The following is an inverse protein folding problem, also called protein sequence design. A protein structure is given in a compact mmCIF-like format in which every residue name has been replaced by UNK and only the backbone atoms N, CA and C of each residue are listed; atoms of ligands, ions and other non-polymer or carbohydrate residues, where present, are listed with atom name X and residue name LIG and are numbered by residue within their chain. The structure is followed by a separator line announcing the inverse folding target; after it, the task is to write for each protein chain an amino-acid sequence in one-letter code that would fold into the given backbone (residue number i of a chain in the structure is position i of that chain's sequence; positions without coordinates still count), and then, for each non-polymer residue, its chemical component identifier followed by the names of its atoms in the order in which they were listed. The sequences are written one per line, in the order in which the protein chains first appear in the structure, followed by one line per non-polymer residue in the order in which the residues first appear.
data_IF_494251724039
#
_entry.id   IF_494251724039
#
_cell.length_a   1.000
_cell.length_b   1.000
_cell.length_c   1.000
_cell.angle_alpha   90.00
_cell.angle_beta   90.00
_cell.angle_gamma   90.00
#
_symmetry.space_group_name_H-M   'P 1'
#
loop_
_entity.id
_entity.type
_entity.pdbx_description
1 polymer ?
#
# COMPACT_ATOMS: atom_id res chain seq x y z
N UNK A 1 4.10 1.50 6.21
CA UNK A 1 5.25 0.49 7.40
C UNK A 1 5.16 1.11 9.10
N UNK A 2 4.40 2.27 9.68
CA UNK A 2 3.81 2.15 10.50
C UNK A 2 2.98 1.70 11.19
N UNK A 3 2.11 1.29 10.15
CA UNK A 3 0.54 0.14 10.56
C UNK A 3 1.84 -1.09 11.31
N UNK A 4 2.83 -1.15 10.85
CA UNK A 4 3.31 -2.22 10.90
C UNK A 4 4.18 -2.53 12.31
N UNK A 5 4.30 -1.09 12.76
CA UNK A 5 5.49 -1.09 13.79
C UNK A 5 5.28 -0.34 15.20
N UNK A 6 3.95 0.06 15.02
CA UNK A 6 3.53 1.14 15.96
C UNK A 6 1.79 0.45 16.31
N UNK A 7 2.01 -0.34 17.83
CA UNK A 7 0.62 -0.69 17.87
C UNK A 7 -0.17 0.61 18.44
N UNK A 8 0.50 1.74 19.41
CA UNK A 8 -0.35 2.47 19.63
C UNK A 8 -1.46 3.85 18.45
N UNK A 9 -1.58 3.69 17.56
CA UNK A 9 -2.26 3.94 16.43
C UNK A 9 -3.67 3.22 16.64
N UNK A 10 -4.75 4.44 17.11
CA UNK A 10 -6.15 4.35 17.37
C UNK A 10 -6.40 3.74 15.58
N UNK A 11 -5.75 3.73 14.27
CA UNK A 11 -7.00 3.22 12.99
C UNK A 11 -5.08 3.37 12.52
N UNK A 12 -5.68 3.31 11.41
CA UNK A 12 -4.45 3.34 9.99
C UNK A 12 -5.42 3.23 8.47
N UNK A 13 -5.25 4.34 7.72
CA UNK A 13 -5.87 4.34 6.56
C UNK A 13 -4.80 4.75 5.90
N UNK A 14 -4.49 3.40 4.48
CA UNK A 14 -3.21 3.87 3.78
C UNK A 14 -3.70 3.98 2.68
N UNK A 15 -3.72 5.15 2.02
CA UNK A 15 -4.31 5.56 0.41
C UNK A 15 -3.32 4.92 -0.40
N UNK A 16 -3.96 4.28 -1.88
CA UNK A 16 -3.16 4.16 -2.84
C UNK A 16 -1.72 3.53 -2.42
N UNK A 17 -1.29 2.76 -1.62
CA UNK A 17 -0.11 1.81 -0.95
C UNK A 17 -0.72 0.92 -1.03
N UNK A 18 0.91 0.04 -1.09
CA UNK A 18 1.33 -1.70 -0.81
C UNK A 18 2.98 -0.82 -0.23
N UNK A 19 2.82 -2.33 0.45
CA UNK A 19 4.08 -2.55 1.07
C UNK A 19 5.56 -3.05 0.04
N UNK A 20 4.94 -4.19 -0.84
CA UNK A 20 5.80 -4.43 -2.28
C UNK A 20 6.75 -3.61 -2.62
N UNK A 21 8.00 -3.53 -2.37
CA UNK A 21 8.97 -2.25 -3.26
C UNK A 21 9.20 -3.09 -4.21
N UNK A 22 9.38 -4.01 -3.98
CA UNK A 22 10.38 -4.85 -5.82
C UNK A 22 9.25 -4.95 -6.66
N UNK A 23 8.01 -5.09 -6.59
CA UNK A 23 6.51 -4.66 -7.27
C UNK A 23 6.81 -3.01 -7.93
N UNK A 24 6.88 -2.16 -6.86
CA UNK A 24 6.70 -0.77 -7.12
C UNK A 24 8.14 -0.47 -7.68
N UNK A 25 9.40 -0.60 -7.88
CA UNK A 25 10.33 -0.44 -8.59
C UNK A 25 10.09 -1.52 -10.02
N UNK A 26 9.44 -2.56 -10.43
CA UNK A 26 9.35 -3.13 -11.59
C UNK A 26 8.56 -2.46 -12.64
N UNK A 27 7.23 -2.18 -11.46
CA UNK A 27 5.83 -1.34 -12.45
C UNK A 27 5.30 0.00 -12.33
N UNK A 28 5.99 0.55 -11.57
CA UNK A 28 5.88 2.49 -11.42
C UNK A 28 6.41 2.84 -12.84
N UNK A 29 5.73 3.43 -13.71
CA UNK A 29 6.15 4.27 -14.29
C UNK A 29 7.16 5.27 -13.94
N UNK A 30 6.94 5.91 -12.73
CA UNK A 30 7.82 7.01 -12.46
C UNK A 30 9.30 7.00 -11.84
N UNK A 31 9.44 5.16 -11.36
CA UNK A 31 10.26 4.77 -11.05
C UNK A 31 11.91 4.45 -12.19
N UNK A 32 11.53 4.58 -13.84
CA UNK A 32 12.62 4.75 -14.77
C UNK A 32 13.86 4.88 -14.41
N UNK A 33 14.08 6.04 -13.69
CA UNK A 33 15.68 6.46 -13.64
C UNK A 33 16.21 5.42 -12.41
N UNK A 34 15.43 4.81 -11.38
CA UNK A 34 15.58 4.17 -10.10
C UNK A 34 16.16 2.55 -10.89
N UNK A 35 15.17 2.30 -12.00
CA UNK A 35 15.56 1.13 -12.73
C UNK A 35 17.17 1.31 -13.54
N UNK A 36 17.02 2.27 -13.77
CA UNK A 36 18.48 2.89 -14.65
C UNK A 36 19.87 2.65 -13.98
N UNK A 37 19.55 3.26 -12.72
CA UNK A 37 20.91 3.57 -11.82
C UNK A 37 20.97 2.06 -11.12
N UNK A 38 19.68 1.31 -10.77
CA UNK A 38 19.94 -0.21 -10.66
C UNK A 38 20.94 -0.86 -11.28
N UNK A 39 20.63 -0.67 -12.67
CA UNK A 39 21.59 -1.37 -13.54
C UNK A 39 23.09 -1.11 -13.68
N UNK A 40 22.73 0.15 -13.58
CA UNK A 40 24.66 1.03 -13.24
C UNK A 40 25.37 0.50 -12.32
N UNK A 41 24.21 -0.08 -10.92
CA UNK A 41 24.92 -0.38 -10.11
C UNK A 41 25.28 -1.92 -10.00
N UNK A 42 24.85 -2.53 -10.99
CA UNK A 42 25.56 -4.10 -11.68
C UNK A 42 23.84 -4.85 -10.95
N UNK A 43 22.47 -4.19 -11.13
CA UNK A 43 21.76 -5.15 -10.20
C UNK A 43 20.68 -5.06 -11.03
N UNK A 44 19.81 -5.92 -11.29
CA UNK A 44 18.82 -6.40 -12.19
C UNK A 44 17.24 -5.66 -10.84
N UNK A 45 16.23 -5.62 -11.16
CA UNK A 45 15.01 -5.51 -10.27
C UNK A 45 14.78 -6.48 -9.51
N UNK A 46 15.17 -7.39 -9.98
CA UNK A 46 15.07 -8.93 -9.74
C UNK A 46 15.98 -9.15 -8.07
N UNK A 47 17.09 -8.49 -8.37
CA UNK A 47 17.81 -8.52 -7.27
C UNK A 47 17.61 -7.50 -6.17
N UNK A 48 17.65 -6.33 -6.73
CA UNK A 48 16.92 -5.16 -5.56
C UNK A 48 15.45 -6.12 -4.86
N UNK A 49 14.41 -6.48 -5.34
CA UNK A 49 13.48 -7.41 -4.83
C UNK A 49 13.82 -8.40 -3.88
N UNK A 50 14.67 -8.89 -4.28
CA UNK A 50 15.39 -9.91 -3.53
C UNK A 50 16.15 -9.57 -2.08
N UNK A 51 16.63 -8.19 -2.07
CA UNK A 51 17.67 -7.34 -0.90
C UNK A 51 16.32 -7.24 -0.12
N UNK A 52 15.38 -6.41 -0.78
CA UNK A 52 14.24 -6.20 0.12
C UNK A 52 13.14 -7.07 0.64
N UNK A 53 13.17 -8.39 0.10
CA UNK A 53 12.07 -9.57 0.63
C UNK A 53 13.40 -9.74 2.10
N UNK A 54 14.70 -9.47 1.97
CA UNK A 54 15.76 -10.78 3.26
C UNK A 54 15.54 -9.28 3.96
N UNK A 55 14.96 -8.22 3.86
CA UNK A 55 14.72 -7.34 5.38
C UNK A 55 13.61 -7.57 5.98
N UNK A 56 12.82 -8.76 5.81
CA UNK A 56 11.70 -9.07 5.71
C UNK A 56 10.04 -7.65 5.79
N UNK A 57 11.07 -6.92 4.72
CA UNK A 57 9.50 -5.58 4.34
C UNK A 57 8.62 -6.12 3.84
N UNK A 58 8.42 -7.07 2.81
CA UNK A 58 7.60 -7.39 2.12
C UNK A 58 6.42 -8.48 3.33
N UNK A 59 6.82 -8.49 4.64
CA UNK A 59 6.50 -9.67 5.18
C UNK A 59 5.71 -8.91 6.74
N UNK A 60 6.26 -7.62 6.56
CA UNK A 60 5.67 -6.87 7.59
C UNK A 60 4.38 -6.81 7.75
N UNK A 61 3.49 -7.20 9.32
CA UNK A 61 1.71 -7.36 8.99
C UNK A 61 1.55 -5.98 9.95
N UNK A 62 0.17 -5.81 9.72
CA UNK A 62 -0.04 -4.98 11.03
C UNK A 62 0.04 -5.55 12.42
N UNK A 63 0.22 -4.58 13.50
CA UNK A 63 0.51 -4.77 14.80
C UNK A 63 -0.72 -4.01 15.11
N UNK A 64 -1.85 -3.33 14.66
CA UNK A 64 -3.33 -2.91 15.49
C UNK A 64 -4.09 -4.25 15.09
N UNK A 65 -5.79 -3.94 15.16
CA UNK A 65 -6.35 -5.13 15.04
C UNK A 65 -7.03 -4.28 13.36
N UNK A 66 -7.36 -5.96 12.75
CA UNK A 66 -7.79 -5.53 11.54
C UNK A 66 -9.06 -4.39 11.01
N UNK A 67 -9.71 -4.70 11.76
CA UNK A 67 -10.66 -3.73 11.73
C UNK A 67 -10.73 -2.10 11.91
N UNK A 68 -9.56 -1.55 12.60
CA UNK A 68 -8.72 -0.88 12.28
C UNK A 68 -8.10 -0.27 11.22
N UNK A 69 -8.09 -1.45 10.43
CA UNK A 69 -7.92 -0.54 9.60
C UNK A 69 -8.55 -0.25 7.80
N UNK A 70 -8.20 1.12 7.10
CA UNK A 70 -9.22 0.89 6.36
C UNK A 70 -8.56 1.09 4.85
N UNK A 71 -8.51 0.60 4.16
CA UNK A 71 -7.45 0.67 3.11
C UNK A 71 -8.47 1.03 1.80
N UNK A 72 -7.65 2.30 0.80
CA UNK A 72 -8.29 2.80 -0.10
C UNK A 72 -7.33 2.47 -1.29
N UNK A 73 -7.59 1.85 -2.51
CA UNK A 73 -7.11 1.62 -3.34
C UNK A 73 -7.66 1.67 -5.13
N UNK A 74 -6.98 1.50 -6.29
CA UNK A 74 -7.58 2.09 -7.48
C UNK A 74 -7.44 0.83 -7.91
N UNK A 75 -8.98 0.26 -9.12
CA UNK A 75 -8.97 -0.67 -9.97
C UNK A 75 -7.45 -0.84 -11.22
N UNK A 76 -7.56 -0.02 -11.97
CA UNK A 76 -6.26 0.13 -12.73
C UNK A 76 -4.90 1.52 -12.58
N UNK A 77 -4.60 1.03 -11.21
CA UNK A 77 -3.48 1.33 -10.65
C UNK A 77 -1.84 0.36 -11.38
N UNK A 78 -1.44 1.53 -11.46
CA UNK A 78 -0.06 0.82 -12.52
C UNK A 78 1.51 1.24 -11.07
N UNK A 79 0.48 2.01 -10.62
CA UNK A 79 1.99 2.60 -9.47
C UNK A 79 1.95 0.96 -8.38
N UNK A 80 1.03 1.03 -7.84
CA UNK A 80 0.57 0.22 -6.81
C UNK A 80 -0.83 -0.86 -7.29
N UNK A 81 -0.19 -1.80 -8.30
CA UNK A 81 -0.89 -2.88 -8.66
C UNK A 81 -2.56 -3.48 -7.92
N UNK A 82 -3.38 -3.59 -8.65
CA UNK A 82 -4.36 -4.27 -7.69
C UNK A 82 -4.02 -5.89 -7.18
N UNK A 83 -3.34 -6.54 -8.32
CA UNK A 83 -3.21 -7.40 -7.57
C UNK A 83 -1.96 -7.70 -6.40
N UNK A 84 -1.27 -6.85 -6.21
CA UNK A 84 -0.36 -6.59 -5.44
C UNK A 84 -0.92 -6.59 -4.09
N UNK A 85 -1.29 -5.51 -4.23
CA UNK A 85 -2.45 -4.67 -2.93
C UNK A 85 -3.28 -6.24 -2.73
N UNK A 86 -4.33 -6.75 -3.38
CA UNK A 86 -4.59 -8.12 -2.88
C UNK A 86 -4.13 -9.14 -2.45
N UNK A 87 -2.77 -9.14 -2.57
CA UNK A 87 -1.70 -10.21 -2.01
C UNK A 87 -1.14 -9.60 -0.55
N UNK A 88 -1.22 -8.16 -0.12
CA UNK A 88 -0.76 -7.76 0.81
C UNK A 88 -2.47 -8.00 1.57
N UNK A 89 -3.10 -7.32 1.31
CA UNK A 89 -4.62 -7.60 1.87
C UNK A 89 -4.54 -8.68 2.70
N UNK A 90 -4.85 -9.83 1.57
CA UNK A 90 -4.63 -11.18 2.17
C UNK A 90 -4.10 -11.52 3.28
N UNK A 91 -2.57 -11.16 3.68
CA UNK A 91 -1.60 -11.40 4.46
C UNK A 91 -2.18 -10.36 5.75
N UNK A 92 -2.52 -9.61 5.74
CA UNK A 92 -3.03 -8.67 6.35
C UNK A 92 -4.50 -9.02 7.04
N UNK A 93 -5.11 -10.45 6.97
CA UNK A 93 -6.23 -10.42 7.74
C UNK A 93 -7.34 -9.75 6.89
N UNK A 94 -7.19 -9.11 5.92
CA UNK A 94 -8.27 -8.61 4.83
C UNK A 94 -9.06 -7.24 5.53
N UNK A 95 -8.13 -6.68 5.73
CA UNK A 95 -8.61 -5.50 6.56
C UNK A 95 -9.68 -4.78 5.60
N UNK A 96 -10.68 -3.59 6.09
CA UNK A 96 -11.60 -3.26 5.32
C UNK A 96 -11.17 -2.12 3.70
N UNK A 97 -11.17 -2.38 2.63
CA UNK A 97 -11.08 -1.89 1.41
C UNK A 97 -12.22 -1.32 0.51
N UNK A 98 -11.78 -0.33 -0.25
CA UNK A 98 -12.58 0.52 -0.58
C UNK A 98 -11.58 0.29 -2.27
N UNK A 99 -12.24 0.11 -2.99
CA UNK A 99 -11.61 -0.34 -4.70
C UNK A 99 -12.68 1.16 -5.52
N UNK A 100 -11.62 2.10 -5.62
CA UNK A 100 -12.16 3.45 -7.03
C UNK A 100 -11.68 2.50 -8.49
N UNK A 101 -12.42 3.27 -9.16
CA UNK A 101 -12.50 2.51 -10.40
C UNK A 101 -11.46 3.63 -10.78
N UNK A 102 -10.69 3.63 -11.52
CA UNK A 102 -9.83 4.39 -12.87
C UNK A 102 -7.71 3.92 -12.07
N UNK A 103 -6.98 4.98 -12.68
CA UNK A 103 -5.73 4.87 -12.27
C UNK A 103 -5.28 5.55 -10.92
N UNK A 104 -3.90 5.52 -10.62
CA UNK A 104 -3.23 5.65 -9.41
C UNK A 104 -3.51 7.70 -9.54
N UNK A 105 -3.34 8.65 -10.21
CA UNK A 105 -3.69 9.53 -10.33
C UNK A 105 -5.09 10.24 -10.82
N UNK A 106 -6.07 9.30 -11.22
CA UNK A 106 -7.44 8.81 -11.63
C UNK A 106 -7.96 8.88 -9.61
N UNK A 107 -7.83 8.64 -9.34
CA UNK A 107 -7.69 8.23 -7.39
C UNK A 107 -8.34 9.57 -6.96
N UNK A 108 -7.48 10.77 -7.32
CA UNK A 108 -7.28 12.18 -7.11
C UNK A 108 -8.92 12.97 -7.16
N UNK A 109 -9.25 12.23 -8.15
CA UNK A 109 -10.73 12.57 -8.52
C UNK A 109 -12.05 12.18 -7.53
N UNK A 110 -11.78 11.22 -6.67
CA UNK A 110 -12.41 10.55 -5.92
C UNK A 110 -11.81 10.58 -3.99
N UNK A 111 -10.77 12.10 -4.02
CA UNK A 111 -10.35 11.95 -2.11
C UNK A 111 -11.48 12.38 -1.81
N UNK A 112 -12.05 13.07 -2.30
CA UNK A 112 -13.66 14.05 -1.24
C UNK A 112 -14.51 12.47 -1.11
N UNK A 113 -14.48 11.60 -1.61
CA UNK A 113 -15.58 10.40 -1.45
C UNK A 113 -14.54 9.40 -0.24
N UNK A 114 -13.58 9.36 -0.30
CA UNK A 114 -12.24 8.98 0.28
C UNK A 114 -12.10 9.53 1.77
N UNK A 115 -12.21 10.87 2.16
CA UNK A 115 -12.03 11.57 3.07
C UNK A 115 -13.64 11.63 3.75
N UNK A 116 -14.39 11.14 3.35
CA UNK A 116 -15.68 10.88 3.82
C UNK A 116 -16.30 9.55 4.38
N UNK A 117 -15.70 8.60 3.69
CA UNK A 117 -15.55 7.38 4.15
C UNK A 117 -14.00 7.08 5.00
N UNK A 118 -13.61 8.21 5.64
CA UNK A 118 -12.38 8.15 6.32
C UNK A 118 -13.28 8.45 7.47
N UNK A 119 -13.66 9.81 7.58
CA UNK A 119 -14.40 10.44 8.55
C UNK A 119 -15.30 9.34 9.36
N UNK A 120 -16.07 8.65 8.39
CA UNK A 120 -17.32 8.08 8.85
C UNK A 120 -16.86 6.57 9.68
N UNK A 121 -15.12 5.91 9.02
CA UNK A 121 -14.46 4.93 9.92
C UNK A 121 -14.14 5.41 11.25
N UNK A 122 -13.46 6.31 10.83
CA UNK A 122 -13.15 6.98 12.69
C UNK A 122 -14.47 7.39 13.31
N UNK A 123 -14.96 7.76 13.05
CA UNK A 123 -16.66 8.06 13.98
C UNK A 123 -16.90 6.58 14.45
N UNK A 124 -17.11 5.35 13.92
CA UNK A 124 -17.23 4.42 13.57
C UNK A 124 -16.32 3.42 14.83
N UNK A 125 -15.27 3.95 14.90
CA UNK A 125 -14.03 3.23 16.34
C UNK A 125 -14.45 3.67 17.20
N UNK A 126 -15.29 4.85 17.84
CA UNK A 126 -15.49 5.04 19.31
C UNK A 126 -14.53 5.52 20.17
N UNK A 127 -13.40 5.89 19.22
CA UNK A 127 -12.31 6.31 19.97
C UNK A 127 -12.67 7.77 20.88
N UNK A 128 -13.13 7.37 22.42
CA UNK A 128 -13.44 8.18 23.16
C UNK A 128 -11.98 8.95 23.50
#
# INVERSE_FOLDING_TARGET
MLTCLEPGFAFSAPLIAHMDLGALVAHAPVLGAMREDLTRFGWQVEDFARFVARLGWDELRPVIPTDRIHLFAAKDDRFFRPDVVRAMWRRWGKPKIRWYPGSHMGFLTHLPDAIGRLRRFVDALDLG
#
